data_IF_012590102009
#
_entry.id   IF_012590102009
#
_cell.length_a   1.000
_cell.length_b   1.000
_cell.length_c   1.000
_cell.angle_alpha   90.00
_cell.angle_beta   90.00
_cell.angle_gamma   90.00
#
_symmetry.space_group_name_H-M   'P 1'
#
loop_
_entity.id
_entity.type
_entity.pdbx_description
1 polymer ?
#
# COMPACT_ATOMS: atom_id res chain seq x y z
N UNK A 1 -34.37 -0.25 29.65
CA UNK A 1 -33.27 -0.45 28.85
C UNK A 1 -32.94 -0.50 27.04
N UNK A 2 -32.29 0.57 27.19
CA UNK A 2 -32.16 1.55 25.92
C UNK A 2 -31.06 0.07 25.15
N UNK A 3 -31.84 -0.16 23.96
CA UNK A 3 -30.50 -0.62 23.23
C UNK A 3 -29.87 -0.12 22.40
N UNK A 4 -28.55 0.86 22.85
CA UNK A 4 -27.85 1.43 22.02
C UNK A 4 -26.95 0.28 20.96
N UNK A 5 -27.71 0.45 19.95
CA UNK A 5 -27.47 -0.18 18.54
C UNK A 5 -26.40 0.51 18.18
N UNK A 6 -24.77 0.30 18.55
CA UNK A 6 -23.96 1.36 17.95
C UNK A 6 -23.65 0.94 16.37
N UNK A 7 -24.10 1.66 15.72
CA UNK A 7 -24.68 1.44 14.14
C UNK A 7 -22.90 2.15 13.33
N UNK A 8 -22.42 1.09 13.02
CA UNK A 8 -21.26 1.59 12.67
C UNK A 8 -21.14 2.21 11.19
N UNK A 9 -21.73 3.54 11.17
CA UNK A 9 -21.55 4.45 10.13
C UNK A 9 -20.33 4.33 9.31
N UNK A 10 -20.27 3.66 8.35
CA UNK A 10 -19.69 3.24 7.13
C UNK A 10 -19.36 4.52 6.58
N UNK A 11 -18.80 5.40 6.36
CA UNK A 11 -18.62 6.99 5.72
C UNK A 11 -18.20 6.19 5.06
N UNK A 12 -18.61 6.42 3.78
CA UNK A 12 -19.00 6.46 2.30
C UNK A 12 -18.11 7.74 1.66
N UNK A 13 -17.10 8.44 0.80
CA UNK A 13 -16.74 8.98 0.06
C UNK A 13 -16.46 8.93 -1.45
N UNK A 14 -16.61 10.05 -2.22
CA UNK A 14 -16.30 10.46 -3.74
C UNK A 14 -14.86 10.95 -3.82
N UNK A 15 -14.07 9.70 -4.52
CA UNK A 15 -12.77 9.86 -4.38
C UNK A 15 -12.21 11.07 -5.51
N UNK A 16 -11.21 11.86 -4.62
CA UNK A 16 -10.85 12.90 -5.32
C UNK A 16 -10.04 12.33 -6.59
N UNK A 17 -9.82 13.56 -7.72
CA UNK A 17 -9.05 13.06 -8.78
C UNK A 17 -7.29 12.26 -8.08
N UNK A 18 -6.66 13.08 -7.33
CA UNK A 18 -5.48 12.70 -6.81
C UNK A 18 -5.74 11.26 -5.95
N UNK A 19 -6.61 11.37 -5.14
CA UNK A 19 -6.69 9.80 -4.80
C UNK A 19 -6.80 8.48 -5.69
N UNK A 20 -7.63 9.02 -6.38
CA UNK A 20 -8.06 8.08 -8.19
C UNK A 20 -6.37 7.66 -8.50
N UNK A 21 -5.33 8.71 -8.93
CA UNK A 21 -4.17 8.65 -9.72
C UNK A 21 -3.06 8.26 -8.53
N UNK A 22 -3.19 8.49 -7.08
CA UNK A 22 -2.57 8.05 -6.49
C UNK A 22 -2.57 6.63 -5.96
N UNK A 23 -3.63 5.65 -5.67
CA UNK A 23 -3.89 4.71 -6.26
C UNK A 23 -4.08 3.69 -6.97
N UNK A 24 -3.96 4.36 -8.45
CA UNK A 24 -3.55 3.66 -9.41
C UNK A 24 -1.96 3.55 -9.40
N UNK A 25 -1.14 4.37 -9.37
CA UNK A 25 0.12 4.18 -8.84
C UNK A 25 1.03 3.27 -8.48
N UNK A 26 -0.27 3.60 -6.85
CA UNK A 26 0.15 2.51 -6.05
C UNK A 26 0.30 1.02 -6.58
N UNK A 27 -0.79 0.56 -6.85
CA UNK A 27 -1.29 -0.52 -7.69
C UNK A 27 -0.85 -1.00 -8.55
N UNK A 28 -0.24 0.01 -9.42
CA UNK A 28 0.52 -0.28 -10.80
C UNK A 28 2.26 -0.60 -10.34
N UNK A 29 2.60 0.07 -9.44
CA UNK A 29 4.06 -0.09 -9.03
C UNK A 29 4.18 -1.07 -8.29
N UNK A 30 3.63 -0.84 -7.11
CA UNK A 30 3.61 -2.59 -6.10
C UNK A 30 3.57 -3.82 -7.32
N UNK A 31 2.57 -3.77 -7.92
CA UNK A 31 2.24 -4.73 -8.89
C UNK A 31 3.42 -5.44 -9.49
N UNK A 32 3.94 -4.35 -10.42
CA UNK A 32 5.08 -4.63 -11.04
C UNK A 32 6.37 -5.29 -9.98
N UNK A 33 6.23 -4.61 -9.27
CA UNK A 33 7.13 -5.02 -8.34
C UNK A 33 7.22 -6.31 -7.48
N UNK A 34 5.86 -6.80 -7.23
CA UNK A 34 5.52 -7.88 -6.88
C UNK A 34 5.81 -9.29 -8.28
N UNK A 35 5.32 -8.64 -9.28
CA UNK A 35 5.67 -9.84 -10.46
C UNK A 35 7.16 -9.90 -10.63
N UNK A 36 7.55 -9.13 -10.66
CA UNK A 36 9.60 -8.56 -11.01
C UNK A 36 9.77 -9.65 -9.86
N UNK A 37 9.40 -9.61 -8.26
CA UNK A 37 10.18 -10.45 -7.20
C UNK A 37 9.38 -11.93 -7.27
N UNK A 38 8.57 -12.03 -8.06
CA UNK A 38 7.95 -13.75 -8.02
C UNK A 38 8.88 -14.41 -9.14
N UNK A 39 8.92 -13.47 -10.38
CA UNK A 39 9.41 -14.39 -11.44
C UNK A 39 10.94 -14.31 -11.31
N UNK A 40 11.65 -13.57 -10.42
CA UNK A 40 12.91 -12.94 -10.89
C UNK A 40 13.94 -13.56 -9.69
N UNK A 41 12.93 -13.82 -8.16
CA UNK A 41 13.95 -13.59 -7.06
C UNK A 41 15.17 -14.50 -7.08
N UNK A 42 15.22 -15.72 -8.12
CA UNK A 42 16.89 -15.81 -7.80
C UNK A 42 17.76 -15.22 -8.25
N UNK A 43 17.57 -14.56 -9.50
CA UNK A 43 18.45 -13.85 -10.21
C UNK A 43 18.80 -12.64 -9.53
N UNK A 44 17.34 -11.87 -8.63
CA UNK A 44 17.99 -10.87 -7.82
C UNK A 44 18.73 -11.02 -6.67
N UNK A 45 18.52 -12.12 -6.06
CA UNK A 45 19.14 -12.52 -4.58
C UNK A 45 20.90 -12.00 -4.56
N UNK A 46 21.39 -12.63 -5.78
CA UNK A 46 22.83 -12.69 -5.70
C UNK A 46 22.92 -10.59 -5.80
N UNK A 47 23.04 -10.28 -6.89
CA UNK A 47 22.79 -8.93 -7.34
C UNK A 47 22.67 -7.89 -6.36
N UNK A 48 21.47 -7.99 -5.41
CA UNK A 48 20.57 -7.13 -4.36
C UNK A 48 21.17 -7.45 -2.75
N UNK A 49 21.56 -9.15 -2.69
CA UNK A 49 22.51 -9.72 -1.53
C UNK A 49 21.64 -9.53 -0.38
N UNK A 50 20.12 -9.80 -1.41
CA UNK A 50 19.10 -10.11 -0.12
C UNK A 50 18.82 -11.69 -0.54
N UNK A 51 18.01 -12.50 0.63
CA UNK A 51 17.51 -13.62 0.68
C UNK A 51 16.47 -14.24 -0.49
N UNK A 52 16.74 -15.00 -1.16
CA UNK A 52 15.22 -15.71 -2.11
C UNK A 52 14.21 -15.69 -1.68
N UNK A 53 14.17 -16.23 0.06
CA UNK A 53 13.04 -16.33 0.58
C UNK A 53 12.43 -14.94 0.98
N UNK A 54 13.30 -13.80 1.44
CA UNK A 54 12.74 -12.74 1.11
C UNK A 54 12.20 -11.71 0.39
N UNK A 55 12.40 -12.23 -1.12
CA UNK A 55 12.01 -11.41 -2.32
C UNK A 55 10.49 -12.38 -2.32
N UNK A 56 10.71 -13.76 -2.38
CA UNK A 56 9.29 -14.52 -2.76
C UNK A 56 8.42 -14.12 -1.75
N UNK A 57 8.61 -13.71 -0.44
CA UNK A 57 7.56 -13.73 0.58
C UNK A 57 7.32 -12.08 0.19
N UNK A 58 8.01 -11.50 -0.31
CA UNK A 58 7.71 -9.76 -0.51
C UNK A 58 6.58 -10.03 -1.50
N UNK A 59 7.01 -10.81 -2.67
CA UNK A 59 6.29 -11.13 -3.66
C UNK A 59 4.62 -11.43 -3.39
N UNK A 60 4.51 -12.26 -2.85
CA UNK A 60 3.17 -13.60 -2.07
C UNK A 60 2.41 -12.09 -1.06
N UNK A 61 2.66 -11.00 -1.07
CA UNK A 61 2.22 -9.85 0.13
C UNK A 61 1.55 -8.74 -1.38
N UNK A 62 2.95 -8.47 -1.55
CA UNK A 62 2.46 -7.17 -2.74
C UNK A 62 1.65 -7.57 -4.03
N UNK A 63 1.27 -8.61 -4.18
CA UNK A 63 0.51 -9.39 -5.33
C UNK A 63 -0.92 -8.94 -5.45
N UNK A 64 -1.35 -9.90 -4.36
CA UNK A 64 -2.84 -9.48 -3.51
C UNK A 64 -2.94 -8.54 -3.16
N UNK A 65 -2.08 -7.51 -2.40
CA UNK A 65 -1.95 -6.04 -1.97
C UNK A 65 -2.84 -5.29 -2.98
N UNK A 66 -1.57 -5.06 -4.15
CA UNK A 66 -1.83 -4.28 -5.63
C UNK A 66 -3.08 -4.71 -5.98
N UNK A 67 -3.57 -5.95 -6.14
CA UNK A 67 -4.92 -6.27 -6.71
C UNK A 67 -5.94 -5.63 -5.88
N UNK A 68 -5.79 -5.57 -4.71
CA UNK A 68 -6.83 -5.09 -3.66
C UNK A 68 -6.96 -3.80 -3.83
N UNK A 69 -6.07 -2.93 -3.75
CA UNK A 69 -5.29 -1.32 -3.85
C UNK A 69 -6.09 -0.92 -5.61
N UNK A 70 -6.03 -1.97 -6.36
CA UNK A 70 -6.77 -2.03 -7.44
C UNK A 70 -8.31 -1.50 -8.04
N UNK A 71 -8.75 -2.96 -6.87
CA UNK A 71 -10.08 -2.80 -6.94
C UNK A 71 -10.91 -1.45 -6.19
N UNK A 72 -10.03 -1.48 -5.43
CA UNK A 72 -10.56 -0.40 -4.33
C UNK A 72 -10.51 1.32 -5.43
N UNK A 73 -9.23 1.57 -6.28
CA UNK A 73 -9.37 2.37 -7.02
C UNK A 73 -10.80 2.21 -8.47
N UNK A 74 -11.34 1.47 -9.11
CA UNK A 74 -12.17 1.16 -9.16
C UNK A 74 -13.58 1.62 -9.19
N UNK A 75 -13.76 1.55 -8.15
CA UNK A 75 -15.05 2.21 -6.93
C UNK A 75 -15.39 3.65 -7.56
N UNK A 76 -16.99 3.56 -7.14
CA UNK A 76 -17.40 5.58 -7.51
C UNK A 76 -17.51 5.87 -6.20
N UNK A 77 -17.68 5.24 -5.22
CA UNK A 77 -17.41 5.22 -3.76
C UNK A 77 -16.56 4.34 -2.96
N UNK A 78 -16.02 4.56 -2.23
CA UNK A 78 -14.72 4.20 -1.26
C UNK A 78 -15.27 4.49 0.12
N UNK A 79 -14.82 3.05 0.92
CA UNK A 79 -15.13 2.91 2.22
C UNK A 79 -13.60 3.83 3.07
N UNK A 80 -13.79 5.19 3.67
CA UNK A 80 -12.46 5.62 4.44
C UNK A 80 -11.30 5.00 4.89
N UNK A 81 -11.94 4.23 5.65
CA UNK A 81 -11.44 3.02 6.91
C UNK A 81 -10.68 2.07 6.03
N UNK A 82 -11.30 1.55 4.38
CA UNK A 82 -10.22 1.24 3.48
C UNK A 82 -9.11 1.79 3.10
N UNK A 83 -8.99 3.17 3.02
CA UNK A 83 -7.97 3.67 2.03
C UNK A 83 -7.11 3.80 3.18
N UNK A 84 -7.56 4.33 4.29
CA UNK A 84 -6.28 4.44 5.31
C UNK A 84 -5.89 3.31 6.06
N UNK A 85 -6.55 2.12 5.69
CA UNK A 85 -5.49 0.56 5.45
C UNK A 85 -4.43 0.52 4.55
N UNK A 86 -5.14 1.04 3.51
CA UNK A 86 -4.29 0.86 2.17
C UNK A 86 -2.75 1.99 2.63
N UNK A 87 -3.02 3.02 3.77
CA UNK A 87 -2.13 4.07 3.88
C UNK A 87 -1.65 3.26 4.95
N UNK A 88 -2.02 2.87 5.37
CA UNK A 88 -1.47 2.25 6.95
C UNK A 88 -0.41 1.01 6.61
N UNK A 89 -0.95 -0.15 5.69
CA UNK A 89 0.26 -0.87 4.97
C UNK A 89 1.10 -0.45 4.44
N UNK A 90 1.25 0.54 3.68
CA UNK A 90 2.20 1.65 2.72
C UNK A 90 3.34 2.23 4.02
N UNK A 91 2.77 2.82 4.66
CA UNK A 91 3.81 3.67 5.52
C UNK A 91 4.57 2.42 6.51
N UNK A 92 3.90 1.58 7.11
CA UNK A 92 4.34 -0.22 7.69
C UNK A 92 5.73 -0.82 6.50
N UNK A 93 4.96 -0.94 5.62
CA UNK A 93 5.87 -1.74 4.35
C UNK A 93 7.35 -0.70 4.46
N UNK A 94 7.39 0.67 4.28
CA UNK A 94 8.01 1.16 4.32
C UNK A 94 9.09 1.78 5.16
N UNK A 95 8.29 1.83 6.93
CA UNK A 95 9.05 1.32 7.85
C UNK A 95 9.94 0.35 8.76
N UNK A 96 9.47 -0.91 7.57
CA UNK A 96 9.97 -2.29 8.22
C UNK A 96 10.76 -2.35 7.08
N UNK A 97 10.79 -1.67 5.56
CA UNK A 97 12.13 -1.56 4.65
C UNK A 97 13.05 -1.18 5.20
N UNK A 98 13.07 0.29 5.86
CA UNK A 98 14.13 0.83 6.57
C UNK A 98 14.97 0.24 7.48
N UNK A 99 13.85 -0.03 8.26
CA UNK A 99 14.32 -0.83 9.94
C UNK A 99 15.20 -2.52 9.92
N UNK A 100 14.87 -3.40 8.39
CA UNK A 100 15.36 -4.56 8.52
C UNK A 100 16.86 -3.99 7.98
N UNK A 101 17.18 -2.84 6.96
CA UNK A 101 18.56 -2.73 6.70
C UNK A 101 19.29 -2.08 7.47
N UNK A 102 18.38 -1.25 8.44
CA UNK A 102 19.18 -0.45 10.10
C UNK A 102 19.43 -1.59 10.68
N UNK A 103 18.52 -2.24 11.25
CA UNK A 103 19.42 -3.55 12.54
C UNK A 103 20.20 -4.52 12.03
N UNK A 104 20.52 -4.17 10.66
CA UNK A 104 21.97 -5.22 10.31
C UNK A 104 20.94 -6.94 10.42
N UNK A 105 19.96 -7.02 9.55
CA UNK A 105 18.95 -8.59 10.12
C UNK A 105 19.18 -8.77 8.42
N UNK A 106 19.09 -7.67 7.13
CA UNK A 106 19.92 -8.16 6.33
C UNK A 106 21.32 -7.67 5.83
N UNK A 107 22.33 -8.41 5.30
CA UNK A 107 23.13 -7.59 4.49
C UNK A 107 23.20 -7.61 2.89
N UNK A 108 22.73 -6.35 2.39
CA UNK A 108 22.40 -5.88 1.10
C UNK A 108 23.54 -5.56 0.53
N UNK A 109 23.99 -5.79 -0.56
CA UNK A 109 24.86 -5.01 -1.56
C UNK A 109 24.42 -3.47 -1.60
N UNK A 110 25.47 -2.83 -2.51
CA UNK A 110 25.19 -1.27 -2.34
C UNK A 110 23.64 -1.41 -3.63
N UNK A 111 23.45 -2.04 -4.10
CA UNK A 111 22.27 -1.58 -5.20
C UNK A 111 20.71 -2.51 -4.77
N UNK A 112 21.47 -3.37 -3.43
CA UNK A 112 20.34 -3.86 -2.99
C UNK A 112 19.64 -2.70 -2.01
N UNK A 113 20.69 -1.84 -1.23
CA UNK A 113 20.15 -1.22 -0.12
C UNK A 113 19.76 0.06 -1.31
N UNK A 114 20.37 0.89 -2.28
CA UNK A 114 19.56 1.36 -3.34
C UNK A 114 17.52 0.73 -3.78
N UNK A 115 18.30 0.05 -3.71
CA UNK A 115 16.97 -1.34 -4.65
C UNK A 115 15.47 -0.75 -2.86
N UNK A 116 15.93 -1.55 -1.65
CA UNK A 116 15.26 -1.48 -0.68
C UNK A 116 14.71 0.23 0.08
N UNK A 117 15.95 0.75 0.05
CA UNK A 117 15.67 2.50 0.68
C UNK A 117 15.00 2.99 -0.57
N UNK A 118 14.99 3.29 -2.28
CA UNK A 118 14.53 3.61 -3.13
C UNK A 118 12.89 3.67 -3.44
N UNK A 119 12.33 1.99 -3.13
CA UNK A 119 11.15 1.47 -3.17
C UNK A 119 10.56 1.99 -2.01
N UNK A 120 11.17 1.76 -0.55
CA UNK A 120 10.39 2.55 0.45
C UNK A 120 10.31 4.23 0.63
N UNK A 121 11.27 4.65 -0.17
CA UNK A 121 10.48 6.39 -0.30
C UNK A 121 9.69 6.58 -1.52
N UNK A 122 9.24 5.75 -2.72
CA UNK A 122 8.52 5.68 -3.20
C UNK A 122 7.16 5.82 -2.36
N UNK A 123 6.88 4.41 -2.05
CA UNK A 123 5.85 3.86 -1.46
C UNK A 123 5.38 5.14 0.03
N UNK A 124 6.84 5.53 0.40
CA UNK A 124 5.87 6.82 1.65
C UNK A 124 5.41 7.66 1.20
N UNK A 125 5.83 8.31 -0.46
CA UNK A 125 5.35 9.49 -1.06
C UNK A 125 3.93 8.98 -1.52
N UNK A 126 3.80 7.71 -1.94
CA UNK A 126 2.62 6.95 -2.49
C UNK A 126 1.07 7.45 -1.08
N UNK A 127 2.11 7.02 -0.03
CA UNK A 127 0.86 6.72 1.32
C UNK A 127 0.81 8.19 1.76
N UNK A 128 1.70 9.68 1.54
CA UNK A 128 1.24 10.58 1.56
C UNK A 128 0.14 11.24 0.65
N UNK A 129 0.21 10.87 -0.48
CA UNK A 129 -0.66 11.17 -1.66
C UNK A 129 -1.82 10.64 -1.50
N UNK A 130 -2.28 9.30 -1.31
CA UNK A 130 -3.14 8.79 -0.65
C UNK A 130 -3.90 9.43 0.46
N UNK A 131 -2.87 9.93 1.68
CA UNK A 131 -4.03 10.69 2.77
C UNK A 131 -4.04 11.94 2.39
N UNK A 132 -3.54 12.52 1.38
CA UNK A 132 -4.13 13.83 1.31
C UNK A 132 -4.45 13.70 -0.08
N UNK A 133 -4.89 12.83 -0.34
CA UNK A 133 -6.30 12.47 -1.98
C UNK A 133 -7.18 12.27 -0.95
N UNK A 134 -7.47 11.25 0.22
CA UNK A 134 -8.55 11.37 0.73
C UNK A 134 -9.11 12.56 1.33
N UNK A 135 -8.18 13.16 2.27
CA UNK A 135 -8.44 14.28 2.80
C UNK A 135 -9.18 15.37 2.06
N UNK A 136 -8.98 15.40 0.71
CA UNK A 136 -9.49 16.26 -0.37
C UNK A 136 -11.19 15.31 -1.07
N UNK A 137 -11.09 14.17 -0.30
CA UNK A 137 -12.30 13.20 -1.03
C UNK A 137 -13.71 13.83 -0.21
N UNK A 138 -14.68 14.20 -0.47
CA UNK A 138 -15.70 14.91 -0.58
C UNK A 138 -16.45 13.47 0.46
N UNK A 139 -17.28 13.70 1.64
CA UNK A 139 -18.37 12.73 2.19
C UNK A 139 -19.52 12.52 1.34
N UNK A 140 -19.74 11.64 1.53
CA UNK A 140 -20.83 11.36 1.04
C UNK A 140 -21.82 10.96 2.55
N UNK A 141 -23.38 11.84 2.03
CA UNK A 141 -23.65 11.89 3.51
C UNK A 141 -25.09 11.11 3.19
N UNK A 142 -25.13 9.70 3.74
CA UNK A 142 -26.14 9.15 3.45
C UNK A 142 -27.22 9.40 3.92
N UNK A 143 -28.54 9.87 3.17
CA UNK A 143 -29.80 10.79 3.72
C UNK A 143 -30.59 9.26 3.93
N UNK A 144 -30.73 9.53 5.37
CA UNK A 144 -31.58 8.67 5.71
C UNK A 144 -33.18 9.27 5.39
N UNK A 145 -33.60 8.45 4.60
CA UNK A 145 -35.08 8.90 3.73
C UNK A 145 -35.98 8.21 5.08
N UNK A 146 -36.31 8.73 6.09
CA UNK A 146 -37.81 8.22 6.76
C UNK A 146 -38.86 8.18 6.13
#
# INVERSE_FOLDING_TARGET
MTNATTTLVTSFTTPSPLLRKALLADAVLTGITGLLLACAAPALAGPLGLPVGLLRWSAIILIPFAAFVARLRGQERVQRPLVFAVVACNVLWALDSVLIVLIGWIEPTILGEVFVIGQASVVAVLAELEFVGLRRSTLVQAHARL
#
